data_IF_588539794528
#
_entry.id   IF_588539794528
#
_cell.length_a   1.000
_cell.length_b   1.000
_cell.length_c   1.000
_cell.angle_alpha   90.00
_cell.angle_beta   90.00
_cell.angle_gamma   90.00
#
_symmetry.space_group_name_H-M   'P 1'
#
loop_
_entity.id
_entity.type
_entity.pdbx_description
1 polymer ?
#
# COMPACT_ATOMS: atom_id res chain seq x y z
N UNK A 1 -36.25 -0.02 -12.78
CA UNK A 1 -35.08 1.84 -12.52
C UNK A 1 -35.16 1.94 -13.99
N UNK A 2 -35.34 3.49 -14.31
CA UNK A 2 -35.69 3.90 -15.57
C UNK A 2 -34.41 4.86 -16.02
N UNK A 3 -33.61 4.88 -17.19
CA UNK A 3 -33.22 5.35 -17.28
C UNK A 3 -32.81 7.03 -17.04
N UNK A 4 -33.45 7.70 -16.94
CA UNK A 4 -33.77 9.55 -16.49
C UNK A 4 -33.38 9.66 -15.37
N UNK A 5 -33.85 8.46 -13.95
CA UNK A 5 -33.77 8.38 -12.67
C UNK A 5 -32.40 8.46 -12.29
N UNK A 6 -31.43 7.52 -13.13
CA UNK A 6 -30.66 7.45 -13.25
C UNK A 6 -29.40 8.33 -13.27
N UNK A 7 -29.61 9.36 -14.62
CA UNK A 7 -29.18 10.39 -14.84
C UNK A 7 -29.17 11.13 -14.09
N UNK A 8 -30.14 11.95 -13.76
CA UNK A 8 -30.82 12.79 -12.82
C UNK A 8 -29.99 12.42 -11.56
N UNK A 9 -29.83 11.11 -11.10
CA UNK A 9 -29.08 11.06 -9.87
C UNK A 9 -27.59 11.08 -9.36
N UNK A 10 -27.28 10.71 -11.04
CA UNK A 10 -25.96 10.91 -11.37
C UNK A 10 -25.22 12.42 -11.22
N UNK A 11 -26.55 13.04 -12.22
CA UNK A 11 -26.06 14.63 -11.87
C UNK A 11 -25.91 15.70 -10.53
N UNK A 12 -27.19 14.86 -9.48
CA UNK A 12 -26.98 15.13 -8.26
C UNK A 12 -25.48 14.72 -7.70
N UNK A 13 -25.49 13.86 -8.03
CA UNK A 13 -23.94 13.31 -7.15
C UNK A 13 -22.84 14.01 -8.01
N UNK A 14 -22.52 15.22 -7.10
CA UNK A 14 -21.42 16.21 -7.87
C UNK A 14 -19.90 15.32 -7.44
N UNK A 15 -20.33 14.37 -7.99
CA UNK A 15 -19.16 13.23 -8.22
C UNK A 15 -17.72 13.16 -9.38
N UNK A 16 -17.07 13.86 -9.63
CA UNK A 16 -16.30 13.85 -10.43
C UNK A 16 -15.09 12.55 -11.41
N UNK A 17 -16.04 11.60 -11.72
CA UNK A 17 -15.72 10.16 -11.87
C UNK A 17 -13.92 10.03 -12.70
N UNK A 18 -13.79 10.99 -13.39
CA UNK A 18 -12.64 11.20 -14.18
C UNK A 18 -11.51 11.86 -13.41
N UNK A 19 -11.68 12.88 -12.16
CA UNK A 19 -10.32 12.92 -11.32
C UNK A 19 -10.27 11.15 -9.87
N UNK A 20 -11.77 11.06 -9.94
CA UNK A 20 -11.44 9.45 -9.27
C UNK A 20 -10.50 8.56 -10.07
N UNK A 21 -10.47 8.06 -11.06
CA UNK A 21 -10.16 7.53 -12.00
C UNK A 21 -8.94 8.09 -12.28
N UNK A 22 -7.98 9.13 -12.55
CA UNK A 22 -6.98 9.72 -12.61
C UNK A 22 -5.97 9.39 -11.35
N UNK A 23 -6.55 9.52 -10.29
CA UNK A 23 -6.17 9.24 -9.36
C UNK A 23 -5.82 8.27 -8.82
N UNK A 24 -7.00 7.08 -8.97
CA UNK A 24 -6.85 5.87 -8.95
C UNK A 24 -5.51 5.14 -9.62
N UNK A 25 -5.37 5.70 -11.07
CA UNK A 25 -4.54 5.68 -12.06
C UNK A 25 -2.85 5.75 -11.73
N UNK A 26 -3.37 7.21 -10.99
CA UNK A 26 -2.20 7.43 -10.71
C UNK A 26 -1.05 6.72 -9.60
N UNK A 27 -2.05 6.09 -8.36
CA UNK A 27 -1.74 5.49 -7.28
C UNK A 27 -1.44 4.40 -7.66
N UNK A 28 -1.95 3.68 -8.64
CA UNK A 28 -1.39 1.88 -9.21
C UNK A 28 -0.02 2.36 -10.01
N UNK A 29 0.26 3.09 -10.78
CA UNK A 29 1.46 3.66 -11.56
C UNK A 29 2.02 4.11 -10.34
N UNK A 30 2.03 4.79 -9.44
CA UNK A 30 3.23 4.79 -8.13
C UNK A 30 3.29 3.89 -7.33
N UNK A 31 2.40 3.01 -7.26
CA UNK A 31 2.97 1.70 -6.72
C UNK A 31 3.71 0.91 -7.50
N UNK A 32 3.45 0.49 -8.66
CA UNK A 32 4.32 -0.14 -9.18
C UNK A 32 5.80 0.32 -9.20
N UNK A 33 5.77 1.34 -9.41
CA UNK A 33 7.31 2.24 -9.47
C UNK A 33 8.05 1.83 -8.16
N UNK A 34 7.29 2.01 -7.23
CA UNK A 34 7.39 1.72 -5.50
C UNK A 34 7.94 0.65 -5.84
N UNK A 35 7.78 -0.81 -6.10
CA UNK A 35 7.52 -2.01 -6.23
C UNK A 35 8.91 -2.56 -6.72
N UNK A 36 9.03 -1.60 -7.93
CA UNK A 36 10.20 -1.88 -8.94
C UNK A 36 11.67 -1.47 -8.10
N UNK A 37 11.38 -0.29 -7.55
CA UNK A 37 12.58 0.09 -6.41
C UNK A 37 12.94 -0.44 -5.18
N UNK A 38 11.89 -1.52 -5.01
CA UNK A 38 12.05 -2.12 -3.69
C UNK A 38 12.78 -3.31 -4.16
N UNK A 39 12.45 -3.92 -5.14
CA UNK A 39 12.97 -5.33 -5.89
C UNK A 39 14.63 -4.92 -6.43
N UNK A 40 14.74 -3.88 -6.70
CA UNK A 40 15.96 -3.52 -6.75
C UNK A 40 16.87 -3.55 -5.80
N UNK A 41 16.45 -2.52 -4.51
CA UNK A 41 17.19 -2.12 -3.66
C UNK A 41 17.31 -3.56 -2.65
N UNK A 42 16.35 -4.54 -2.70
CA UNK A 42 16.18 -5.71 -2.05
C UNK A 42 17.00 -6.71 -2.63
N UNK A 43 17.62 -6.90 -4.02
CA UNK A 43 18.30 -7.83 -4.04
C UNK A 43 19.65 -7.48 -4.10
N UNK A 44 19.68 -6.06 -4.47
CA UNK A 44 21.25 -5.68 -4.30
C UNK A 44 21.91 -4.91 -3.12
N UNK A 45 20.74 -5.26 -1.93
CA UNK A 45 21.27 -5.26 -0.50
C UNK A 45 21.39 -6.56 0.03
N UNK A 46 21.05 -7.74 -0.53
CA UNK A 46 20.72 -9.01 -0.18
C UNK A 46 22.57 -10.03 -1.02
N UNK A 47 22.74 -9.28 -2.15
CA UNK A 47 23.98 -9.49 -2.67
C UNK A 47 25.28 -9.02 -2.15
N UNK A 48 25.51 -8.01 -1.45
CA UNK A 48 26.21 -7.13 -0.39
C UNK A 48 25.90 -7.72 0.84
N UNK A 49 25.16 -8.23 1.41
CA UNK A 49 24.98 -8.67 2.78
C UNK A 49 24.97 -7.50 3.61
N UNK A 50 23.82 -6.75 3.06
CA UNK A 50 23.61 -5.46 3.87
C UNK A 50 21.90 -5.80 4.28
N UNK A 51 21.91 -6.31 5.26
CA UNK A 51 20.77 -7.49 5.98
C UNK A 51 20.04 -6.49 6.75
N UNK A 52 20.65 -4.86 7.57
CA UNK A 52 20.05 -4.08 7.60
C UNK A 52 19.22 -3.09 6.99
N UNK A 53 20.04 -3.26 5.97
CA UNK A 53 19.18 -2.19 4.47
C UNK A 53 18.07 -3.43 4.30
N UNK A 54 18.19 -4.29 4.24
CA UNK A 54 16.94 -5.23 3.34
C UNK A 54 15.76 -5.38 4.15
N UNK A 55 16.37 -5.20 5.72
CA UNK A 55 15.04 -5.45 6.87
C UNK A 55 14.55 -3.85 6.87
N UNK A 56 15.24 -2.72 6.99
CA UNK A 56 14.54 -1.59 6.58
C UNK A 56 13.75 -1.45 5.21
N UNK A 57 13.92 -2.00 4.25
CA UNK A 57 13.23 -1.96 3.08
C UNK A 57 12.06 -2.65 3.33
N UNK A 58 11.66 -4.03 3.65
CA UNK A 58 10.84 -4.27 4.23
C UNK A 58 9.53 -3.68 4.89
N UNK A 59 10.31 -3.19 5.95
CA UNK A 59 9.75 -2.68 7.35
C UNK A 59 8.81 -1.50 6.57
N UNK A 60 9.65 -0.45 5.67
CA UNK A 60 9.02 0.94 5.27
C UNK A 60 8.28 0.21 4.10
N UNK A 61 8.09 -1.48 3.30
CA UNK A 61 7.12 -1.94 2.10
C UNK A 61 5.83 -2.01 2.64
N UNK A 62 6.11 -2.96 3.72
CA UNK A 62 4.88 -3.39 4.61
C UNK A 62 4.36 -2.79 5.33
N UNK A 63 5.31 -1.50 6.06
CA UNK A 63 4.32 -1.10 6.23
C UNK A 63 3.23 0.66 5.85
N UNK A 64 3.88 0.10 4.58
CA UNK A 64 2.63 1.26 3.53
C UNK A 64 2.03 0.35 3.34
N UNK A 65 2.21 -1.10 2.74
CA UNK A 65 0.81 -2.22 2.53
C UNK A 65 -0.40 -2.33 3.40
N UNK A 66 0.13 -2.30 5.02
CA UNK A 66 -0.76 -2.12 5.53
C UNK A 66 -1.51 -1.17 5.96
N UNK A 67 -0.96 -0.32 5.83
CA UNK A 67 -1.78 1.47 6.23
C UNK A 67 -2.46 1.70 4.94
N UNK A 68 -2.80 0.99 3.55
CA UNK A 68 -3.02 1.32 2.54
C UNK A 68 -4.13 1.03 2.45
N UNK A 69 -3.91 -0.79 3.12
CA UNK A 69 -4.83 -1.72 3.02
C UNK A 69 -6.04 -1.65 4.10
N UNK A 70 -5.85 -0.62 5.15
CA UNK A 70 -6.51 -0.36 6.07
C UNK A 70 -7.33 0.74 6.16
N UNK A 71 -6.97 1.86 4.62
CA UNK A 71 -7.41 2.93 4.31
C UNK A 71 -8.81 2.41 3.08
N UNK A 72 -8.11 1.27 2.76
CA UNK A 72 -9.04 0.48 2.37
C UNK A 72 -10.09 0.21 3.02
N UNK A 73 -10.06 -0.65 3.55
CA UNK A 73 -11.08 -1.72 4.74
C UNK A 73 -11.82 -0.72 5.39
N UNK A 74 -11.61 1.18 5.40
CA UNK A 74 -12.11 2.04 5.94
C UNK A 74 -13.19 2.59 4.88
N UNK A 75 -12.80 2.10 4.23
CA UNK A 75 -13.98 2.63 2.47
C UNK A 75 -14.83 1.24 2.27
N UNK A 76 -14.32 0.21 2.26
CA UNK A 76 -14.82 -1.23 1.46
C UNK A 76 -15.59 -2.05 2.45
N UNK A 77 -15.42 -1.82 3.89
CA UNK A 77 -15.50 -2.72 4.99
C UNK A 77 -15.00 -4.45 4.52
N UNK A 78 -14.59 -4.28 3.71
CA UNK A 78 -14.16 -6.05 3.28
C UNK A 78 -13.16 -6.55 4.52
N UNK A 79 -13.63 -7.84 4.96
CA UNK A 79 -12.49 -8.49 5.74
C UNK A 79 -11.32 -8.68 5.16
N UNK A 80 -11.36 -8.73 4.20
CA UNK A 80 -9.93 -9.09 3.48
C UNK A 80 -8.80 -7.87 3.52
N UNK A 81 -9.26 -7.10 3.10
CA UNK A 81 -8.41 -5.43 3.38
C UNK A 81 -7.71 -5.87 5.17
N UNK A 82 -9.09 -5.95 5.97
CA UNK A 82 -8.46 -6.19 7.76
C UNK A 82 -7.19 -6.56 7.62
N UNK A 83 -7.61 -7.80 6.90
CA UNK A 83 -6.49 -9.34 7.23
C UNK A 83 -5.35 -8.99 6.79
N UNK A 84 -5.53 -8.66 5.30
CA UNK A 84 -3.84 -7.65 4.70
C UNK A 84 -3.56 -6.51 6.17
N UNK A 85 -4.08 -5.47 6.55
CA UNK A 85 -3.65 -4.75 7.50
C UNK A 85 -2.58 -5.28 8.37
N UNK A 86 -3.62 -6.52 9.23
CA UNK A 86 -2.94 -7.51 10.19
C UNK A 86 -1.66 -7.56 9.96
N UNK A 87 -1.60 -8.63 8.88
CA UNK A 87 -0.21 -9.12 8.36
C UNK A 87 0.38 -8.11 8.40
N UNK A 88 0.43 -7.08 7.37
CA UNK A 88 1.41 -5.89 7.26
C UNK A 88 1.84 -5.51 8.63
N UNK A 89 1.18 -5.02 9.29
CA UNK A 89 1.62 -4.50 10.65
C UNK A 89 2.63 -5.45 11.37
N UNK A 90 2.25 -6.91 11.21
CA UNK A 90 3.04 -7.93 12.21
C UNK A 90 4.42 -7.81 11.22
N UNK A 91 4.50 -7.91 10.01
CA UNK A 91 5.57 -8.25 9.60
C UNK A 91 6.16 -7.14 9.42
N UNK A 92 5.82 -5.39 9.66
CA UNK A 92 6.67 -4.37 9.46
C UNK A 92 7.39 -4.48 11.26
N UNK A 93 6.45 -4.59 11.72
CA UNK A 93 6.85 -4.67 13.20
C UNK A 93 7.91 -5.59 13.46
N UNK A 94 7.73 -6.31 13.29
CA UNK A 94 8.96 -7.71 13.31
C UNK A 94 10.60 -7.01 12.67
N UNK A 95 10.21 -6.65 11.36
CA UNK A 95 11.31 -6.35 10.92
C UNK A 95 11.98 -4.68 11.41
N UNK A 96 11.49 -3.93 11.88
CA UNK A 96 11.65 -2.87 12.34
C UNK A 96 12.76 -3.26 13.75
N UNK A 97 11.94 -4.19 14.51
CA UNK A 97 12.97 -4.68 15.66
C UNK A 97 14.30 -5.36 15.23
N UNK A 98 14.16 -6.16 14.16
CA UNK A 98 15.43 -6.78 13.85
C UNK A 98 16.37 -5.65 13.01
N UNK A 99 15.76 -4.33 11.98
CA UNK A 99 16.33 -3.43 12.06
C UNK A 99 17.11 -2.71 13.00
N UNK A 100 16.31 -2.65 14.14
CA UNK A 100 17.06 -1.79 15.32
C UNK A 100 17.91 -2.64 16.16
N UNK A 101 17.74 -3.78 16.31
CA UNK A 101 18.78 -4.52 17.08
C UNK A 101 19.82 -4.69 16.02
N UNK A 102 20.25 -5.00 14.53
CA UNK A 102 21.09 -5.32 13.81
C UNK A 102 21.72 -3.85 13.77
N UNK A 103 21.29 -2.61 13.56
CA UNK A 103 22.09 -1.22 13.78
C UNK A 103 22.45 -1.02 15.29
N UNK A 104 22.15 -1.50 16.40
CA UNK A 104 22.28 -0.79 17.70
C UNK A 104 23.37 -1.90 17.86
N UNK A 105 23.94 -2.93 17.57
CA UNK A 105 25.38 -3.96 17.51
C UNK A 105 26.02 -3.56 16.66
#
# INVERSE_FOLDING_TARGET
MNKEEILERSRGEKRDEGKEFVSHSGRKTGVMAMVILFVILAVFSLYNNRQETTYALITMFFGYLGSESFGMYKLTHAKTDLLKTVIGCIVCIVFLVLYINGVAN
#
